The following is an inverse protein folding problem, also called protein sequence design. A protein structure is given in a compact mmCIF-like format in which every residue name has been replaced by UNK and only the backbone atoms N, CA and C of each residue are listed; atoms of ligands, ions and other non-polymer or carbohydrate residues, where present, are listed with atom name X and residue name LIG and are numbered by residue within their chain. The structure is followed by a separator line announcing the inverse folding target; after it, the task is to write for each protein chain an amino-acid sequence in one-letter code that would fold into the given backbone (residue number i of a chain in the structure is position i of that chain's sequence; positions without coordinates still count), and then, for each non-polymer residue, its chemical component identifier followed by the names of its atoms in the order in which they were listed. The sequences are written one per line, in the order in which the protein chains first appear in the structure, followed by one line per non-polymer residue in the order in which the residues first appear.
data_IF_946638496446
#
_entry.id   IF_946638496446
#
_cell.length_a   1.000
_cell.length_b   1.000
_cell.length_c   1.000
_cell.angle_alpha   90.00
_cell.angle_beta   90.00
_cell.angle_gamma   90.00
#
_symmetry.space_group_name_H-M   'P 1'
#
loop_
_entity.id
_entity.type
_entity.pdbx_description
1 polymer ?
#
# COMPACT_ATOMS: atom_id res chain seq x y z
N UNK A 1 19.08 -14.18 2.79
CA UNK A 1 18.57 -14.56 4.35
C UNK A 1 17.28 -13.88 4.44
N UNK A 2 16.80 -14.83 4.10
CA UNK A 2 15.21 -15.18 4.84
C UNK A 2 14.63 -14.94 6.37
N UNK A 3 14.67 -13.77 6.02
CA UNK A 3 13.88 -13.15 7.40
C UNK A 3 12.66 -13.62 7.44
N UNK A 4 11.75 -14.27 8.79
CA UNK A 4 10.85 -14.73 8.89
C UNK A 4 9.75 -14.34 10.03
N UNK A 5 10.30 -12.93 10.26
CA UNK A 5 9.62 -12.03 10.83
C UNK A 5 10.08 -12.17 12.86
N UNK A 6 10.75 -13.64 13.14
CA UNK A 6 11.12 -13.90 14.05
C UNK A 6 10.28 -13.92 15.60
N UNK A 7 10.66 -13.88 16.33
CA UNK A 7 9.92 -13.61 17.51
C UNK A 7 10.20 -12.18 18.28
N UNK A 8 9.15 -11.56 17.06
CA UNK A 8 9.17 -9.76 17.51
C UNK A 8 7.94 -9.36 18.28
N UNK A 9 7.90 -8.14 18.54
CA UNK A 9 6.02 -7.81 18.75
C UNK A 9 6.24 -6.74 17.70
N UNK A 10 6.27 -7.35 16.53
CA UNK A 10 5.25 -7.07 15.40
C UNK A 10 3.81 -7.31 15.19
N UNK A 11 3.13 -5.96 14.65
CA UNK A 11 1.85 -6.61 14.57
C UNK A 11 1.54 -7.90 13.93
N UNK A 12 1.77 -7.88 12.87
CA UNK A 12 1.24 -9.46 12.32
C UNK A 12 1.71 -10.79 13.00
N UNK A 13 3.30 -10.26 13.70
CA UNK A 13 2.98 -11.68 14.44
C UNK A 13 2.28 -11.30 15.82
N UNK A 14 2.09 -10.57 16.43
CA UNK A 14 0.76 -10.75 17.73
C UNK A 14 -0.28 -11.18 17.02
N UNK A 15 -0.65 -10.67 16.10
CA UNK A 15 -2.07 -11.30 15.07
C UNK A 15 -2.08 -12.58 14.91
N UNK A 16 -0.75 -13.18 14.31
CA UNK A 16 -0.34 -14.83 14.46
C UNK A 16 -0.59 -15.77 15.43
N UNK A 17 0.26 -14.96 16.76
CA UNK A 17 0.17 -15.55 18.35
C UNK A 17 -1.49 -15.84 18.55
N UNK A 18 -2.05 -14.86 18.45
CA UNK A 18 -3.75 -14.35 18.95
C UNK A 18 -4.23 -15.47 18.13
N UNK A 19 -4.32 -16.01 16.60
CA UNK A 19 -5.05 -16.99 15.86
C UNK A 19 -4.42 -18.28 16.19
N UNK A 20 -3.23 -18.24 16.31
CA UNK A 20 -2.90 -20.14 16.79
C UNK A 20 -3.29 -19.91 17.97
N UNK A 21 -3.78 -18.93 18.94
CA UNK A 21 -4.03 -19.49 20.53
C UNK A 21 -5.95 -19.42 20.16
N UNK A 22 -6.65 -19.58 18.90
CA UNK A 22 -8.28 -18.99 18.97
C UNK A 22 -8.62 -17.96 18.80
N UNK A 23 -8.00 -17.11 18.93
CA UNK A 23 -8.79 -15.44 19.13
C UNK A 23 -8.64 -15.24 17.29
N UNK A 24 -9.86 -15.32 17.01
CA UNK A 24 -10.34 -15.48 15.76
C UNK A 24 -10.15 -13.99 15.08
N UNK A 25 -10.13 -13.33 13.78
CA UNK A 25 -10.11 -12.12 13.24
C UNK A 25 -11.88 -12.08 13.45
N UNK A 26 -12.06 -10.88 13.75
CA UNK A 26 -10.72 -9.13 13.68
C UNK A 26 -10.52 -9.30 14.81
N UNK A 27 -11.08 -9.79 16.19
CA UNK A 27 -10.30 -9.68 17.57
C UNK A 27 -8.97 -10.16 17.36
N UNK A 28 -8.39 -10.78 16.55
CA UNK A 28 -7.29 -11.41 16.50
C UNK A 28 -6.03 -9.88 16.15
N UNK A 29 -6.55 -8.98 15.46
CA UNK A 29 -6.03 -7.48 15.65
C UNK A 29 -6.38 -6.44 16.38
N UNK A 30 -7.25 -6.82 16.62
CA UNK A 30 -8.00 -5.59 17.72
C UNK A 30 -7.29 -4.79 18.60
N UNK A 31 -7.08 -3.47 18.59
CA UNK A 31 -6.90 -2.60 19.69
C UNK A 31 -7.08 -3.10 21.30
N UNK A 32 -8.63 -3.63 21.39
CA UNK A 32 -9.05 -4.00 22.86
C UNK A 32 -7.89 -5.45 22.85
N UNK A 33 -7.27 -5.94 22.46
CA UNK A 33 -6.36 -6.90 22.90
C UNK A 33 -5.06 -6.61 22.80
N UNK A 34 -4.74 -6.04 22.18
CA UNK A 34 -3.26 -6.03 21.16
C UNK A 34 -3.04 -4.06 21.79
N UNK A 35 -3.96 -3.51 22.45
CA UNK A 35 -3.58 -1.88 22.35
C UNK A 35 -3.09 -0.83 21.19
N UNK A 36 -3.55 -0.24 21.13
CA UNK A 36 -3.83 1.07 20.33
C UNK A 36 -2.32 0.93 19.45
N UNK A 37 -1.20 1.35 19.79
CA UNK A 37 0.39 1.13 19.31
C UNK A 37 0.15 0.25 18.35
N UNK A 38 0.32 -1.02 19.12
CA UNK A 38 0.53 -2.19 18.19
C UNK A 38 -0.25 -2.19 16.32
N UNK A 39 -1.87 -2.12 16.94
CA UNK A 39 -2.32 -2.26 16.15
C UNK A 39 -2.69 -1.32 14.60
N UNK A 40 -1.95 0.05 15.15
CA UNK A 40 -2.32 1.46 14.33
C UNK A 40 -0.77 1.01 13.28
N UNK A 41 -0.09 -0.28 12.93
CA UNK A 41 1.26 0.20 12.27
C UNK A 41 1.06 0.27 10.83
N UNK A 42 1.67 0.44 9.53
CA UNK A 42 1.58 0.40 8.30
C UNK A 42 1.47 -1.04 7.72
N UNK A 43 1.43 -1.74 8.66
CA UNK A 43 1.43 -3.22 7.76
C UNK A 43 0.53 -3.62 7.15
N UNK A 44 -0.84 -3.13 7.90
CA UNK A 44 -2.19 -2.89 7.32
C UNK A 44 -2.46 -2.40 5.66
N UNK A 45 -1.77 -1.65 5.43
CA UNK A 45 -1.52 -0.68 4.53
C UNK A 45 -0.52 -1.06 3.35
N UNK A 46 0.50 -1.91 3.79
CA UNK A 46 1.70 -2.09 2.93
C UNK A 46 1.45 -3.63 1.87
N UNK A 47 0.28 -4.49 2.95
CA UNK A 47 0.16 -5.71 1.83
C UNK A 47 -0.81 -5.41 0.97
N UNK A 48 -1.89 -4.50 0.55
CA UNK A 48 -3.11 -4.48 0.08
C UNK A 48 -3.05 -4.68 -1.40
N UNK A 49 -2.06 -4.19 -1.95
CA UNK A 49 -1.86 -3.66 -3.03
C UNK A 49 -2.17 -4.33 -4.01
N UNK A 50 -2.11 -5.83 -4.39
CA UNK A 50 -2.29 -6.89 -4.83
C UNK A 50 -4.08 -7.35 -4.82
N UNK A 51 -4.47 -7.00 -3.82
CA UNK A 51 -5.97 -6.89 -3.35
C UNK A 51 -6.69 -5.72 -3.96
N UNK A 52 -6.37 -4.49 -4.26
CA UNK A 52 -6.37 -3.41 -4.92
C UNK A 52 -6.75 -4.02 -5.91
N UNK A 53 -5.49 -3.92 -7.10
CA UNK A 53 -5.30 -4.35 -8.38
C UNK A 53 -5.66 -5.21 -8.69
N UNK A 54 -6.92 -5.98 -7.81
CA UNK A 54 -7.90 -7.25 -8.12
C UNK A 54 -9.29 -6.27 -8.60
N UNK A 55 -9.44 -5.25 -8.17
CA UNK A 55 -10.71 -4.43 -8.32
C UNK A 55 -10.70 -3.53 -8.92
N UNK A 56 -10.18 -3.72 -10.45
CA UNK A 56 -9.76 -2.32 -11.60
C UNK A 56 -11.44 -1.70 -11.71
N UNK A 57 -11.67 -0.45 -11.24
CA UNK A 57 -12.44 0.33 -11.47
C UNK A 57 -13.83 0.41 -10.54
N UNK A 58 -13.40 -0.83 -9.12
CA UNK A 58 -14.66 -1.05 -8.23
C UNK A 58 -14.07 -0.97 -6.77
N UNK A 59 -13.77 0.26 -6.43
CA UNK A 59 -13.08 0.96 -5.22
C UNK A 59 -14.37 0.03 -3.84
N UNK A 60 -15.11 0.11 -4.16
CA UNK A 60 -16.54 -0.53 -2.97
C UNK A 60 -15.77 -1.96 -2.63
N UNK A 61 -15.36 -2.54 -3.60
CA UNK A 61 -15.14 -3.86 -3.82
C UNK A 61 -13.52 -4.47 -3.06
N UNK A 62 -12.28 -2.89 -3.72
CA UNK A 62 -11.10 -3.22 -2.91
C UNK A 62 -11.71 -2.84 -1.59
N UNK A 63 -12.15 -1.78 -1.33
CA UNK A 63 -12.48 -1.52 0.14
C UNK A 63 -12.88 -2.47 0.88
N UNK A 64 -13.95 -3.39 0.79
CA UNK A 64 -14.70 -4.63 1.24
C UNK A 64 -13.67 -5.46 1.78
N UNK A 65 -12.45 -6.15 0.71
CA UNK A 65 -11.61 -6.68 0.90
C UNK A 65 -10.93 -6.59 2.00
N UNK A 66 -10.42 -5.38 1.40
CA UNK A 66 -8.99 -4.81 2.13
C UNK A 66 -9.27 -4.83 3.60
N UNK A 67 -10.71 -4.11 4.02
CA UNK A 67 -11.02 -3.91 5.42
C UNK A 67 -10.91 -5.77 5.84
N UNK A 68 -11.31 -6.53 5.29
CA UNK A 68 -11.59 -7.53 6.04
C UNK A 68 -10.15 -8.31 6.09
N UNK A 69 -9.16 -8.28 5.05
CA UNK A 69 -7.85 -8.48 5.30
C UNK A 69 -6.87 -7.74 6.42
N UNK A 70 -7.15 -6.15 6.38
CA UNK A 70 -6.00 -5.33 7.17
C UNK A 70 -6.45 -6.27 8.85
N UNK A 71 -8.13 -6.13 8.80
CA UNK A 71 -8.92 -6.51 10.30
C UNK A 71 -8.03 -7.64 10.70
N UNK A 72 -7.63 -8.86 10.11
CA UNK A 72 -7.14 -9.51 10.35
C UNK A 72 -6.00 -9.31 11.33
N UNK A 73 -4.73 -8.52 11.44
CA UNK A 73 -3.72 -8.01 12.58
C UNK A 73 -3.73 -6.55 12.80
N UNK A 74 -4.45 -6.16 12.34
CA UNK A 74 -5.07 -4.61 12.22
C UNK A 74 -5.97 -3.89 12.98
N UNK A 75 -6.18 -2.64 13.65
CA UNK A 75 -7.26 -2.01 13.97
C UNK A 75 -7.32 -0.42 13.77
N UNK A 76 -8.26 0.43 14.18
CA UNK A 76 -8.16 1.86 13.70
C UNK A 76 -8.40 2.38 12.65
N UNK A 77 -7.03 3.46 13.08
CA UNK A 77 -6.67 4.28 11.75
C UNK A 77 -5.81 3.68 10.59
N UNK A 78 -5.49 2.10 11.22
CA UNK A 78 -4.55 1.51 9.71
C UNK A 78 -5.44 0.83 9.11
N UNK A 79 -6.83 0.54 9.51
CA UNK A 79 -7.39 -0.35 8.87
C UNK A 79 -7.68 1.07 7.63
N UNK A 80 -8.44 1.91 8.31
CA UNK A 80 -9.15 3.15 7.45
C UNK A 80 -8.07 3.75 6.58
N UNK A 81 -6.87 3.88 6.62
CA UNK A 81 -5.60 4.25 5.87
C UNK A 81 -5.73 3.32 4.62
N UNK A 82 -5.53 1.79 5.00
CA UNK A 82 -5.45 0.79 4.28
C UNK A 82 -6.55 0.91 3.31
N UNK A 83 -8.01 1.35 3.43
CA UNK A 83 -9.04 1.37 2.48
C UNK A 83 -9.43 2.67 2.03
N UNK A 84 -8.42 3.65 2.46
CA UNK A 84 -8.44 4.81 1.29
C UNK A 84 -7.51 5.00 0.85
N UNK A 85 -6.46 3.76 0.51
CA UNK A 85 -5.16 3.47 -0.59
C UNK A 85 -6.08 2.45 -1.23
N UNK A 86 -6.61 1.56 -0.90
CA UNK A 86 -6.90 0.58 -1.93
C UNK A 86 -7.86 1.06 -3.10
N UNK A 87 -8.71 2.19 -2.47
CA UNK A 87 -9.68 2.79 -3.23
C UNK A 87 -8.95 4.03 -4.25
N UNK A 88 -8.02 4.25 -4.26
CA UNK A 88 -7.38 5.30 -4.75
C UNK A 88 -6.73 4.40 -6.27
N UNK A 89 -5.89 2.79 -5.58
CA UNK A 89 -5.63 1.92 -6.34
C UNK A 89 -6.00 1.68 -7.41
N UNK A 90 -7.43 0.94 -6.84
CA UNK A 90 -8.83 0.61 -7.63
C UNK A 90 -9.22 1.64 -8.23
N UNK A 91 -9.10 2.64 -8.52
CA UNK A 91 -9.69 3.55 -9.15
C UNK A 91 -8.40 4.67 -10.14
N UNK A 92 -7.35 4.15 -9.71
CA UNK A 92 -6.39 4.31 -10.96
C UNK A 92 -5.78 4.28 -12.26
N UNK A 93 -6.90 2.94 -12.46
CA UNK A 93 -7.18 1.99 -13.41
C UNK A 93 -7.56 2.93 -14.66
N UNK A 94 -8.55 3.79 -14.22
CA UNK A 94 -8.99 4.29 -15.22
C UNK A 94 -9.06 6.39 -15.44
N UNK A 95 -9.14 6.51 -14.19
CA UNK A 95 -8.56 8.35 -13.49
C UNK A 95 -7.70 7.94 -13.83
N UNK A 96 -6.61 9.41 -13.70
CA UNK A 96 -5.22 9.43 -14.20
C UNK A 96 -4.72 10.88 -12.85
N UNK A 97 -5.84 11.83 -12.69
CA UNK A 97 -5.45 13.37 -12.19
C UNK A 97 -5.77 12.25 -10.49
N UNK A 98 -4.48 12.90 -10.01
CA UNK A 98 -4.77 12.45 -8.15
C UNK A 98 -5.35 13.42 -7.49
N UNK A 99 -6.11 14.64 -7.51
CA UNK A 99 -6.85 15.42 -6.83
C UNK A 99 -7.75 14.47 -6.99
N UNK A 100 -8.23 14.59 -8.09
CA UNK A 100 -9.80 13.87 -8.03
C UNK A 100 -9.91 12.06 -8.20
N UNK A 101 -8.95 11.62 -7.60
CA UNK A 101 -8.76 10.43 -6.96
C UNK A 101 -9.04 10.71 -5.38
N UNK A 102 -8.03 11.30 -4.79
CA UNK A 102 -7.85 12.07 -3.35
C UNK A 102 -9.74 12.76 -2.82
N UNK A 103 -10.14 13.17 -3.37
CA UNK A 103 -11.33 13.71 -3.66
C UNK A 103 -12.98 12.59 -3.62
N UNK A 104 -12.63 11.77 -4.71
CA UNK A 104 -13.59 10.50 -4.51
C UNK A 104 -13.12 9.43 -3.99
N UNK A 105 -11.96 9.48 -2.89
CA UNK A 105 -11.54 8.47 -2.25
C UNK A 105 -11.69 8.69 -0.40
N UNK A 106 -12.34 9.84 -0.73
CA UNK A 106 -12.64 10.75 0.78
C UNK A 106 -13.98 10.22 1.55
N UNK A 107 -14.64 9.60 0.43
CA UNK A 107 -15.93 8.87 1.06
C UNK A 107 -15.96 7.48 1.50
N UNK A 108 -14.50 7.19 1.58
CA UNK A 108 -14.23 5.69 2.54
C UNK A 108 -13.32 5.91 3.61
N UNK A 109 -12.85 7.50 3.90
CA UNK A 109 -12.46 7.62 5.47
C UNK A 109 -13.30 8.03 5.90
N UNK A 110 -13.57 7.59 7.58
CA UNK A 110 -14.47 7.95 8.33
C UNK A 110 -14.05 8.75 9.18
N UNK A 111 -12.60 7.94 9.75
CA UNK A 111 -11.65 8.48 10.47
C UNK A 111 -11.50 10.41 10.60
N UNK A 112 -11.50 11.20 11.53
CA UNK A 112 -11.82 12.32 11.37
C UNK A 112 -10.07 13.07 11.44
N UNK A 113 -9.33 12.11 11.93
CA UNK A 113 -7.58 12.32 12.43
C UNK A 113 -7.20 12.05 10.30
N UNK A 114 -7.97 10.93 10.19
CA UNK A 114 -7.34 10.49 8.63
C UNK A 114 -8.10 11.70 7.66
N UNK A 115 -9.02 12.39 7.91
CA UNK A 115 -9.56 13.34 6.92
C UNK A 115 -8.44 14.69 6.92
N UNK A 116 -8.05 14.70 8.57
CA UNK A 116 -7.12 15.66 8.31
C UNK A 116 -6.18 15.88 8.43
N UNK A 117 -5.64 14.59 8.42
CA UNK A 117 -4.32 14.17 7.53
C UNK A 117 -4.46 14.39 5.90
N UNK A 118 -4.87 13.87 5.57
CA UNK A 118 -4.73 14.24 4.38
C UNK A 118 -5.20 15.46 3.70
N UNK A 119 -6.44 16.45 4.29
CA UNK A 119 -6.28 17.79 4.04
C UNK A 119 -5.16 18.84 4.32
N UNK A 120 -4.76 18.20 5.66
CA UNK A 120 -3.23 19.05 5.91
C UNK A 120 -2.19 18.88 4.47
N UNK A 121 -1.96 17.50 4.10
CA UNK A 121 -0.71 17.02 3.26
C UNK A 121 -1.32 17.63 1.77
N UNK A 122 -2.47 17.74 1.32
CA UNK A 122 -2.81 18.46 0.47
C UNK A 122 -2.41 19.70 0.62
N UNK A 123 -3.01 20.55 1.43
CA UNK A 123 -3.02 22.07 1.92
C UNK A 123 -1.11 22.30 1.71
N UNK A 124 -0.23 22.14 2.56
CA UNK A 124 1.12 21.80 2.41
C UNK A 124 1.40 21.92 0.96
N UNK A 125 1.43 20.63 0.29
CA UNK A 125 1.77 20.33 -1.05
C UNK A 125 1.36 20.99 -2.25
N UNK A 126 0.37 21.94 -1.92
CA UNK A 126 0.23 22.83 -2.89
C UNK A 126 0.88 24.43 -2.64
N UNK A 127 1.26 24.53 -1.56
CA UNK A 127 2.30 25.51 -1.40
C UNK A 127 4.00 25.25 -1.30
N UNK A 128 4.21 24.27 -1.12
CA UNK A 128 5.41 23.92 -1.06
C UNK A 128 5.99 22.56 -2.28
N UNK A 129 6.66 23.07 -2.85
CA UNK A 129 7.70 21.83 -3.81
C UNK A 129 8.47 20.65 -3.36
N UNK A 130 9.22 21.20 -2.29
CA UNK A 130 10.37 20.48 -1.82
C UNK A 130 9.83 19.73 -0.41
N UNK A 131 9.86 18.36 -0.83
CA UNK A 131 9.13 17.22 -0.16
C UNK A 131 9.89 17.35 1.47
N UNK A 132 11.38 17.77 1.09
CA UNK A 132 12.05 17.84 3.00
C UNK A 132 11.41 19.09 3.86
N UNK A 133 11.00 20.09 3.43
CA UNK A 133 10.43 20.86 3.53
C UNK A 133 8.50 20.52 4.25
N UNK A 134 8.21 19.91 3.51
CA UNK A 134 6.92 19.31 3.77
C UNK A 134 6.78 18.59 4.76
N UNK A 135 8.07 17.59 4.57
CA UNK A 135 8.56 16.41 5.85
C UNK A 135 8.91 17.01 7.20
N UNK A 136 9.45 18.16 6.90
CA UNK A 136 9.67 19.16 8.57
C UNK A 136 8.16 19.81 8.61
N UNK A 137 7.15 20.19 8.16
CA UNK A 137 5.99 20.89 8.41
C UNK A 137 5.39 19.35 8.79
N UNK A 138 4.88 18.00 8.82
CA UNK A 138 4.36 17.25 9.17
C UNK A 138 5.07 16.40 10.61
N UNK A 139 6.19 16.39 10.47
CA UNK A 139 6.97 16.22 12.17
C UNK A 139 6.12 16.20 13.14
N UNK A 140 5.96 17.23 13.72
CA UNK A 140 5.39 18.30 14.57
C UNK A 140 4.14 17.23 15.17
N UNK A 141 3.20 16.81 13.55
CA UNK A 141 2.20 16.69 13.84
C UNK A 141 1.92 15.49 13.73
N UNK A 142 2.48 14.60 12.77
CA UNK A 142 2.45 13.45 12.56
C UNK A 142 3.45 12.32 12.47
N UNK A 143 4.37 12.81 13.28
CA UNK A 143 5.89 11.92 13.51
C UNK A 143 5.65 11.45 14.60
N UNK A 144 6.50 10.46 14.17
CA UNK A 144 6.97 9.24 15.49
C UNK A 144 7.48 9.63 16.88
N UNK A 145 7.61 11.27 16.92
CA UNK A 145 7.34 11.55 18.53
C UNK A 145 6.15 11.92 18.74
N UNK A 146 5.33 12.05 18.22
CA UNK A 146 3.38 12.02 18.50
C UNK A 146 2.78 10.81 18.67
N UNK A 147 3.57 10.34 17.38
CA UNK A 147 2.61 8.82 17.06
C UNK A 147 3.66 7.45 16.95
N UNK A 148 4.14 7.13 18.72
CA UNK A 148 4.72 6.10 18.68
C UNK A 148 4.48 4.65 18.24
N UNK A 149 5.65 4.08 17.55
CA UNK A 149 5.74 2.82 17.25
C UNK A 149 7.16 2.57 16.42
N UNK A 150 7.10 1.22 15.47
CA UNK A 150 8.17 1.58 14.70
C UNK A 150 7.76 2.35 13.58
N UNK A 151 7.10 1.73 13.05
CA UNK A 151 6.18 2.15 11.94
C UNK A 151 4.66 2.59 11.90
N UNK A 152 4.51 3.60 12.39
CA UNK A 152 2.98 4.02 12.72
C UNK A 152 2.12 4.50 11.37
N UNK A 153 0.94 3.99 11.44
CA UNK A 153 0.54 4.82 9.70
C UNK A 153 0.27 5.67 10.14
N UNK A 154 0.26 6.71 10.58
CA UNK A 154 -0.13 8.35 10.52
C UNK A 154 1.23 8.79 9.76
N UNK A 155 2.28 8.97 10.19
CA UNK A 155 3.42 9.47 9.46
C UNK A 155 3.22 8.99 8.17
N UNK A 156 3.27 7.84 8.43
CA UNK A 156 4.03 7.16 6.46
C UNK A 156 2.22 7.63 5.51
N UNK A 157 1.02 6.97 5.82
CA UNK A 157 0.42 7.31 5.14
C UNK A 157 0.20 8.75 4.32
N UNK A 158 0.60 10.03 5.87
CA UNK A 158 0.80 11.06 5.26
C UNK A 158 1.36 11.37 4.17
N UNK A 159 2.90 10.82 3.92
CA UNK A 159 4.06 10.70 3.51
C UNK A 159 4.04 10.09 2.13
N UNK A 160 3.22 8.64 1.94
CA UNK A 160 2.66 8.61 0.91
C UNK A 160 1.30 9.26 -0.24
N UNK A 161 0.97 9.61 0.81
CA UNK A 161 0.09 11.32 0.03
C UNK A 161 0.77 12.59 -0.62
N UNK A 162 1.16 12.60 0.82
CA UNK A 162 2.62 13.52 0.09
C UNK A 162 3.51 13.26 -1.29
N UNK A 163 4.18 11.54 -1.47
CA UNK A 163 4.96 11.44 -2.69
C UNK A 163 3.85 11.56 -3.84
N UNK A 164 2.43 10.94 -3.63
CA UNK A 164 1.96 10.99 -4.87
C UNK A 164 1.59 12.50 -5.32
N UNK A 165 1.55 13.17 -4.65
CA UNK A 165 0.65 14.70 -5.08
C UNK A 165 2.30 15.14 -5.39
N UNK A 166 3.87 15.66 -4.63
CA UNK A 166 4.90 16.21 -5.25
C UNK A 166 5.53 15.81 -6.00
N UNK A 167 5.42 14.33 -6.52
CA UNK A 167 5.71 13.00 -7.84
C UNK A 167 5.18 13.46 -8.92
N UNK A 168 3.60 13.97 -8.77
CA UNK A 168 3.22 14.26 -10.16
C UNK A 168 3.11 13.03 -10.92
N UNK A 169 2.87 13.15 -12.33
CA UNK A 169 3.55 12.20 -12.96
C UNK A 169 4.63 11.53 -13.38
N UNK A 170 5.58 12.01 -12.65
CA UNK A 170 6.89 11.34 -12.27
C UNK A 170 6.86 10.30 -11.51
N UNK A 171 7.25 9.05 -12.38
CA UNK A 171 7.59 7.77 -11.48
C UNK A 171 8.96 7.44 -11.09
N UNK A 172 10.26 8.01 -11.03
CA UNK A 172 10.96 8.01 -10.29
C UNK A 172 10.93 9.22 -9.72
N UNK A 173 10.35 10.43 -9.34
CA UNK A 173 10.36 11.22 -8.53
C UNK A 173 9.55 11.07 -7.48
N UNK A 174 8.61 10.51 -7.62
CA UNK A 174 7.60 10.04 -6.75
C UNK A 174 8.03 8.79 -5.89
N UNK A 175 9.06 8.22 -6.27
CA UNK A 175 9.82 6.90 -5.15
C UNK A 175 10.86 7.27 -5.11
N UNK A 176 11.68 8.30 -5.16
CA UNK A 176 12.56 9.24 -4.75
C UNK A 176 12.27 9.85 -3.36
N UNK A 177 11.22 10.39 -3.71
CA UNK A 177 10.38 10.93 -2.31
C UNK A 177 10.07 10.13 -0.95
N UNK A 178 9.31 9.36 -2.03
CA UNK A 178 8.74 7.82 -0.44
C UNK A 178 10.65 7.32 -0.04
N UNK A 179 11.22 7.03 -1.02
CA UNK A 179 12.37 5.99 -0.27
C UNK A 179 13.17 7.33 0.66
N UNK A 180 13.71 8.53 0.36
CA UNK A 180 14.46 9.72 1.16
C UNK A 180 13.19 9.99 2.45
N UNK A 181 12.43 10.45 2.24
CA UNK A 181 11.32 11.11 3.34
C UNK A 181 11.79 10.52 4.91
N UNK A 182 12.06 9.46 5.18
CA UNK A 182 12.31 8.86 6.51
C UNK A 182 11.05 8.03 6.99
N UNK A 183 10.72 7.91 8.37
CA UNK A 183 10.11 6.68 8.73
C UNK A 183 10.17 5.41 8.37
N UNK A 184 8.60 5.23 7.51
CA UNK A 184 9.23 3.93 7.10
C UNK A 184 9.06 3.34 5.71
N UNK A 185 10.41 3.73 4.71
CA UNK A 185 10.23 3.98 3.68
C UNK A 185 10.28 3.46 2.52
N UNK A 186 10.61 1.92 2.67
CA UNK A 186 10.60 1.02 2.29
C UNK A 186 8.82 0.41 1.85
N UNK A 187 7.98 0.27 2.91
CA UNK A 187 6.74 0.45 2.88
C UNK A 187 5.79 1.41 2.13
N UNK A 188 6.19 3.02 2.30
CA UNK A 188 5.90 4.02 1.58
C UNK A 188 6.54 4.14 0.29
N UNK A 189 7.39 3.72 -0.30
CA UNK A 189 8.08 3.44 -1.81
C UNK A 189 7.24 2.23 -2.16
N UNK A 190 6.90 1.13 -2.06
CA UNK A 190 5.99 0.10 -2.26
C UNK A 190 4.34 0.38 -2.46
N UNK A 191 4.08 1.28 -1.75
CA UNK A 191 2.66 1.78 -2.23
C UNK A 191 2.58 3.20 -3.26
N UNK A 192 3.74 4.12 -2.96
CA UNK A 192 3.58 4.88 -3.98
C UNK A 192 4.09 4.28 -5.16
N UNK A 193 5.08 3.27 -5.14
CA UNK A 193 5.43 2.04 -6.48
C UNK A 193 3.82 1.59 -7.40
N UNK A 194 2.89 0.86 -6.17
CA UNK A 194 2.04 0.27 -6.84
C UNK A 194 0.59 1.20 -7.36
N UNK A 195 0.70 2.32 -6.89
CA UNK A 195 -0.16 3.01 -7.08
C UNK A 195 -0.12 4.37 -8.27
N UNK A 196 1.17 4.69 -8.72
CA UNK A 196 2.09 5.01 -9.83
C UNK A 196 1.76 4.26 -10.80
N UNK A 197 2.44 3.02 -9.88
CA UNK A 197 2.48 1.60 -11.52
C UNK A 197 0.99 1.50 -12.50
N UNK A 198 -0.18 1.62 -11.68
CA UNK A 198 -1.33 1.72 -12.47
C UNK A 198 -1.90 2.73 -13.20
N UNK A 199 -1.61 3.67 -11.98
CA UNK A 199 -2.03 5.22 -12.83
C UNK A 199 -1.14 5.60 -13.89
N UNK A 200 0.15 4.94 -14.08
CA UNK A 200 0.89 5.80 -15.11
C UNK A 200 1.17 4.23 -15.92
N UNK A 201 1.40 3.40 -16.04
CA UNK A 201 1.89 2.38 -16.53
C UNK A 201 2.99 2.01 -16.76
N UNK A 202 3.17 0.91 -17.91
CA UNK A 202 4.52 0.38 -18.12
C UNK A 202 5.08 1.43 -18.83
N UNK A 203 4.82 2.32 -19.41
CA UNK A 203 5.67 3.43 -20.05
C UNK A 203 6.28 4.41 -18.93
N UNK A 204 5.54 4.91 -17.77
CA UNK A 204 5.77 5.66 -16.63
C UNK A 204 6.50 5.11 -15.45
N UNK A 205 6.68 3.86 -15.49
CA UNK A 205 7.69 3.07 -14.88
C UNK A 205 8.51 3.31 -16.17
N UNK A 206 8.93 3.29 -17.01
CA UNK A 206 10.69 2.93 -17.80
C UNK A 206 10.85 4.39 -18.57
N UNK A 207 9.82 5.25 -18.04
CA UNK A 207 10.10 7.11 -18.77
C UNK A 207 11.74 7.72 -18.06
N UNK A 208 12.24 6.90 -16.34
CA UNK A 208 13.46 7.70 -15.98
C UNK A 208 13.93 6.27 -15.68
N UNK A 209 14.25 6.19 -14.23
CA UNK A 209 15.21 5.27 -14.12
C UNK A 209 15.61 3.78 -14.37
N UNK A 210 15.97 2.68 -14.83
CA UNK A 210 15.65 1.24 -15.13
C UNK A 210 15.65 1.05 -13.82
N UNK A 211 14.40 0.76 -12.97
CA UNK A 211 14.07 -0.31 -11.77
C UNK A 211 13.88 -1.89 -12.40
N UNK A 212 13.94 -1.95 -13.31
CA UNK A 212 13.93 -3.54 -13.57
C UNK A 212 14.73 -4.59 -13.95
N UNK A 213 15.75 -3.76 -15.06
CA UNK A 213 16.79 -4.52 -14.99
C UNK A 213 17.79 -5.04 -14.27
N UNK A 214 18.05 -4.04 -12.96
CA UNK A 214 18.82 -4.27 -11.85
C UNK A 214 18.06 -5.70 -11.07
N UNK A 215 17.15 -5.81 -10.96
CA UNK A 215 16.54 -7.12 -10.11
C UNK A 215 15.85 -8.29 -11.22
N UNK A 216 15.86 -7.85 -12.79
CA UNK A 216 15.53 -8.92 -13.97
C UNK A 216 14.48 -9.24 -13.63
N UNK A 217 13.30 -7.94 -13.21
CA UNK A 217 11.74 -8.18 -12.31
C UNK A 217 11.43 -9.52 -11.79
N UNK A 218 12.46 -10.23 -11.08
CA UNK A 218 12.10 -11.43 -10.59
C UNK A 218 11.96 -11.05 -8.71
N UNK A 219 11.81 -11.52 -8.23
CA UNK A 219 11.27 -11.44 -6.84
C UNK A 219 11.72 -13.01 -5.85
N UNK A 220 12.63 -12.57 -5.07
CA UNK A 220 12.36 -14.17 -3.83
C UNK A 220 11.61 -14.02 -2.52
N UNK A 221 10.79 -14.41 -2.48
CA UNK A 221 9.99 -14.65 -1.20
C UNK A 221 9.94 -15.97 -0.83
N UNK A 222 9.70 -16.08 0.38
CA UNK A 222 9.34 -17.08 1.15
C UNK A 222 7.57 -17.03 1.27
N UNK A 223 6.78 -17.89 0.77
CA UNK A 223 5.77 -18.02 0.70
C UNK A 223 5.08 -19.04 1.71
N UNK A 224 4.18 -19.13 2.04
CA UNK A 224 3.67 -19.37 3.19
C UNK A 224 2.95 -21.39 2.50
N UNK A 225 2.91 -21.50 1.07
CA UNK A 225 3.13 -22.65 0.66
C UNK A 225 4.14 -23.16 0.60
N UNK A 226 5.27 -22.99 0.93
CA UNK A 226 6.52 -23.11 0.58
C UNK A 226 6.88 -23.69 -0.70
N UNK A 227 6.71 -23.33 -2.10
CA UNK A 227 6.40 -23.22 -3.34
C UNK A 227 6.67 -22.44 -4.15
N UNK A 228 6.65 -21.34 -3.74
CA UNK A 228 6.25 -19.98 -4.60
C UNK A 228 7.48 -19.12 -4.10
N UNK A 229 9.11 -19.59 -3.59
CA UNK A 229 9.81 -18.79 -3.67
C UNK A 229 10.60 -18.08 -4.55
N UNK A 230 10.57 -18.34 -5.83
CA UNK A 230 11.15 -17.62 -6.83
C UNK A 230 9.84 -17.29 -7.87
N UNK A 231 9.56 -15.71 -8.08
CA UNK A 231 8.46 -15.36 -9.03
C UNK A 231 9.17 -14.39 -9.67
N UNK A 232 8.44 -13.45 -10.66
CA UNK A 232 8.52 -12.60 -11.22
C UNK A 232 7.44 -11.51 -11.37
N UNK A 233 7.00 -10.50 -11.75
CA UNK A 233 6.46 -9.56 -12.30
C UNK A 233 5.04 -9.86 -13.20
N UNK A 234 5.59 -10.64 -13.94
CA UNK A 234 4.75 -11.50 -14.92
C UNK A 234 3.47 -12.33 -14.34
N UNK A 235 4.88 -13.20 -13.93
CA UNK A 235 3.86 -14.20 -12.68
C UNK A 235 2.91 -14.20 -12.21
N UNK A 236 3.21 -12.57 -11.20
CA UNK A 236 2.29 -12.17 -9.82
C UNK A 236 0.99 -11.50 -10.79
N UNK A 237 1.54 -10.52 -12.04
CA UNK A 237 0.17 -9.51 -12.61
C UNK A 237 -0.88 -10.96 -13.24
N UNK A 238 -0.52 -12.12 -13.60
CA UNK A 238 -1.04 -13.24 -14.19
C UNK A 238 -2.20 -13.41 -12.99
N UNK A 239 -1.59 -13.52 -11.17
CA UNK A 239 -2.03 -14.08 -10.43
C UNK A 239 -3.22 -13.20 -10.55
N UNK A 240 -2.59 -11.82 -10.05
CA UNK A 240 -3.78 -10.57 -10.27
C UNK A 240 -4.84 -10.86 -11.16
N UNK A 241 -4.11 -11.16 -12.31
CA UNK A 241 -5.56 -10.88 -13.07
C UNK A 241 -6.41 -11.81 -12.92
N UNK A 242 -5.80 -13.54 -12.68
CA UNK A 242 -6.74 -14.37 -12.59
C UNK A 242 -7.74 -14.20 -11.32
N UNK A 243 -7.72 -13.41 -10.43
CA UNK A 243 -8.17 -13.27 -8.55
C UNK A 243 -9.31 -12.23 -9.28
N UNK A 244 -8.85 -11.25 -10.31
CA UNK A 244 -10.04 -9.84 -11.01
C UNK A 244 -10.84 -10.64 -11.75
N UNK A 245 -10.52 -11.72 -12.79
CA UNK A 245 -11.78 -12.36 -13.57
C UNK A 245 -12.25 -13.31 -12.62
N UNK A 246 -11.96 -14.23 -11.60
CA UNK A 246 -12.89 -14.70 -10.79
C UNK A 246 -13.89 -13.44 -9.89
N UNK A 247 -13.57 -12.20 -9.48
CA UNK A 247 -14.52 -11.42 -8.43
C UNK A 247 -15.15 -10.73 -9.42
N UNK A 248 -14.85 -10.38 -11.09
CA UNK A 248 -15.71 -9.97 -11.71
C UNK A 248 -16.81 -10.99 -12.41
N UNK A 249 -16.51 -11.99 -12.95
CA UNK A 249 -17.01 -13.10 -13.60
C UNK A 249 -16.44 -13.14 -15.03
N UNK A 250 -15.61 -12.43 -14.82
CA UNK A 250 -14.82 -12.21 -16.57
C UNK A 250 -14.14 -13.29 -17.34
N UNK A 251 -14.38 -14.16 -18.04
CA UNK A 251 -13.73 -15.08 -18.89
C UNK A 251 -12.19 -14.74 -19.50
N UNK A 252 -11.09 -14.47 -18.77
CA UNK A 252 -9.95 -13.60 -19.33
C UNK A 252 -9.10 -14.87 -19.60
N UNK A 253 -8.67 -15.12 -20.94
CA UNK A 253 -7.61 -16.14 -20.87
C UNK A 253 -5.99 -15.20 -20.94
N UNK A 254 -6.27 -15.88 -19.67
CA UNK A 254 -4.40 -15.93 -19.55
C UNK A 254 -3.57 -16.50 -19.53
N UNK A 255 -2.67 -16.68 -20.82
CA UNK A 255 -1.60 -16.80 -21.41
C UNK A 255 -0.45 -18.01 -20.13
N UNK A 256 -0.55 -18.89 -20.75
CA UNK A 256 0.09 -20.17 -19.69
C UNK A 256 1.38 -19.70 -19.91
N UNK A 257 1.78 -19.35 -21.13
CA UNK A 257 3.58 -19.24 -21.39
C UNK A 257 4.04 -18.18 -20.62
N UNK A 258 5.43 -18.33 -20.07
CA UNK A 258 6.04 -17.52 -19.22
C UNK A 258 6.72 -16.36 -19.95
N UNK A 259 6.86 -16.34 -21.10
CA UNK A 259 7.30 -15.47 -22.10
C UNK A 259 6.75 -15.49 -23.52
N UNK A 260 5.97 -14.19 -23.70
CA UNK A 260 5.81 -14.08 -25.10
C UNK A 260 6.69 -13.23 -26.17
N UNK A 261 7.32 -13.55 -26.99
CA UNK A 261 8.30 -13.25 -28.21
C UNK A 261 7.62 -12.68 -29.51
N UNK A 262 7.88 -11.61 -29.34
CA UNK A 262 7.43 -10.65 -30.79
C UNK A 262 8.20 -10.99 -31.57
N UNK A 263 8.01 -12.02 -32.53
CA UNK A 263 9.30 -11.75 -34.05
C UNK A 263 8.65 -10.59 -34.99
#
# INVERSE_FOLDING_TARGET
ILWWGGLGRSTEHTAFLNLKNGIEAPMSGSMKINGKTLSEQIGAQIFIDAIAMSCPDNPDLAVELVRKAASVSHDGIAVQAACHLAALEAMAFTEKDVNVLLDRAGKYVTDPLLKSIVSDVRDICSKETDWRKVREYLDPKYGYGVWPGCCHMVPNHAMVIAAILLGGDDFQKSINIAASAAWDTDCNAGNVGAFNGIRLGIDGINAGADFRTPVADMMYVVTSDGGSVVSDAVIESKKILNAAAHLTGENVEISKERYTFEF
#
